data_IF_078477002043
#
_entry.id   IF_078477002043
#
_cell.length_a   1.000
_cell.length_b   1.000
_cell.length_c   1.000
_cell.angle_alpha   90.00
_cell.angle_beta   90.00
_cell.angle_gamma   90.00
#
_symmetry.space_group_name_H-M   'P 1'
#
loop_
_entity.id
_entity.type
_entity.pdbx_description
1 polymer ?
#
# COMPACT_ATOMS: atom_id res chain seq x y z
N UNK A 1 25.74 -11.39 -14.06
CA UNK A 1 25.63 -11.06 -14.86
C UNK A 1 25.13 -9.21 -14.59
N UNK A 2 26.15 -8.61 -14.39
CA UNK A 2 25.74 -6.99 -14.38
C UNK A 2 25.13 -6.62 -15.12
N UNK A 3 24.47 -6.80 -16.04
CA UNK A 3 23.60 -6.30 -17.41
C UNK A 3 22.94 -5.08 -17.10
N UNK A 4 22.40 -4.32 -15.76
CA UNK A 4 21.76 -3.17 -15.67
C UNK A 4 20.11 -3.42 -15.87
N UNK A 5 19.45 -4.62 -16.31
CA UNK A 5 18.49 -4.90 -16.51
C UNK A 5 17.24 -4.36 -15.47
N UNK A 6 16.12 -3.90 -16.07
CA UNK A 6 15.00 -3.65 -14.83
C UNK A 6 14.38 -5.02 -14.60
N UNK A 7 14.55 -4.89 -13.16
CA UNK A 7 14.48 -6.54 -12.63
C UNK A 7 13.03 -6.41 -12.37
N UNK A 8 12.06 -5.28 -12.23
CA UNK A 8 10.79 -5.54 -11.76
C UNK A 8 9.90 -3.94 -12.20
N UNK A 9 8.65 -4.01 -12.44
CA UNK A 9 7.98 -2.89 -12.61
C UNK A 9 6.25 -2.82 -12.21
N UNK A 10 5.86 -2.16 -11.80
CA UNK A 10 4.21 -1.98 -11.36
C UNK A 10 3.84 -0.83 -11.97
N UNK A 11 3.05 -0.99 -12.46
CA UNK A 11 2.12 -0.20 -12.84
C UNK A 11 0.38 -0.36 -12.14
N UNK A 12 -0.09 1.26 -11.85
CA UNK A 12 -1.16 1.43 -11.21
C UNK A 12 -1.88 2.36 -11.95
N UNK A 13 -3.68 2.05 -12.17
CA UNK A 13 -4.45 2.90 -12.34
C UNK A 13 -5.35 2.63 -11.61
N UNK A 14 -6.22 4.00 -11.69
CA UNK A 14 -7.47 4.13 -10.65
C UNK A 14 -8.37 5.35 -10.52
N UNK A 15 -8.71 5.18 -9.02
CA UNK A 15 -9.13 6.69 -9.13
C UNK A 15 -8.18 8.28 -8.99
N UNK A 16 -8.32 9.16 -8.78
CA UNK A 16 -7.40 9.91 -8.90
C UNK A 16 -6.88 10.35 -8.03
N UNK A 17 -4.93 11.04 -7.53
CA UNK A 17 -4.27 10.81 -6.75
C UNK A 17 -4.88 11.58 -5.27
N UNK A 18 -5.59 12.18 -5.21
CA UNK A 18 -6.21 12.95 -3.88
C UNK A 18 -7.43 12.04 -3.57
N UNK A 19 -8.04 11.60 -4.21
CA UNK A 19 -9.21 10.73 -3.70
C UNK A 19 -8.55 9.23 -2.90
N UNK A 20 -7.39 9.01 -3.66
CA UNK A 20 -6.65 7.71 -3.17
C UNK A 20 -6.25 7.47 -2.04
N UNK A 21 -5.37 8.82 -1.97
CA UNK A 21 -4.39 10.05 -0.73
C UNK A 21 -5.81 9.67 0.68
N UNK A 22 -6.68 10.60 0.09
CA UNK A 22 -7.67 10.05 1.38
C UNK A 22 -7.94 9.15 2.06
N UNK A 23 -8.46 7.84 0.68
CA UNK A 23 -8.90 6.29 1.07
C UNK A 23 -7.80 5.71 1.68
N UNK A 24 -6.42 5.96 1.22
CA UNK A 24 -5.61 4.90 1.71
C UNK A 24 -4.92 5.52 3.33
N UNK A 25 -5.78 6.61 3.51
CA UNK A 25 -4.68 7.15 4.42
C UNK A 25 -5.91 6.79 5.71
N UNK A 26 -7.60 6.96 5.66
CA UNK A 26 -8.39 6.45 6.43
C UNK A 26 -8.25 4.98 6.07
N UNK A 27 -8.38 3.89 5.63
CA UNK A 27 -7.83 2.64 5.48
C UNK A 27 -6.87 2.29 6.47
N UNK A 28 -5.92 3.12 6.46
CA UNK A 28 -4.66 3.01 7.26
C UNK A 28 -4.13 3.05 8.37
N UNK A 29 -5.32 4.41 9.06
CA UNK A 29 -6.00 4.57 10.25
C UNK A 29 -6.87 3.88 10.69
N UNK A 30 -8.06 2.86 10.23
CA UNK A 30 -8.68 2.26 10.86
C UNK A 30 -8.34 0.46 10.88
N UNK A 31 -7.66 0.52 9.82
CA UNK A 31 -6.36 -0.74 10.44
C UNK A 31 -5.95 -0.62 11.41
N UNK A 32 -4.95 0.64 12.02
CA UNK A 32 -4.20 0.55 12.70
C UNK A 32 -5.28 0.46 13.98
N UNK A 33 -6.31 1.49 14.24
CA UNK A 33 -7.11 1.76 15.56
C UNK A 33 -7.62 0.12 15.83
N UNK A 34 -7.64 -0.78 14.70
CA UNK A 34 -8.63 -2.49 14.73
C UNK A 34 -7.29 -3.32 15.55
N UNK A 35 -6.04 -2.71 15.90
CA UNK A 35 -4.93 -3.81 16.20
C UNK A 35 -4.23 -4.02 14.90
N UNK A 36 -4.27 -4.09 13.27
CA UNK A 36 -3.74 -4.86 12.63
C UNK A 36 -2.32 -4.40 12.20
N UNK A 37 -1.61 -3.78 12.52
CA UNK A 37 -0.53 -3.57 13.07
C UNK A 37 0.45 -4.31 13.78
N UNK A 38 1.52 -5.13 12.66
CA UNK A 38 2.77 -5.78 12.89
C UNK A 38 3.54 -5.44 13.96
N UNK A 39 3.76 -4.44 14.54
CA UNK A 39 4.65 -3.74 15.59
C UNK A 39 4.43 -2.09 15.91
N UNK A 40 5.12 -1.88 16.65
CA UNK A 40 5.12 -0.70 17.10
C UNK A 40 6.45 0.27 16.09
N UNK A 41 6.21 1.76 16.60
CA UNK A 41 7.10 2.40 16.48
C UNK A 41 6.54 2.90 15.02
N UNK A 42 7.78 3.74 14.45
CA UNK A 42 7.40 4.40 13.02
C UNK A 42 7.95 3.88 11.67
N UNK A 43 6.87 3.00 11.43
CA UNK A 43 7.15 2.12 10.59
C UNK A 43 6.56 2.41 9.01
N UNK A 44 7.41 1.89 8.20
CA UNK A 44 6.77 2.20 6.34
C UNK A 44 5.10 1.48 6.29
N UNK A 45 4.34 1.32 5.22
CA UNK A 45 3.17 0.75 5.28
C UNK A 45 3.43 -0.88 5.07
N UNK A 46 4.27 -1.74 4.07
CA UNK A 46 4.55 -2.81 4.23
C UNK A 46 5.41 -3.46 5.66
N UNK A 47 6.15 -2.54 6.53
CA UNK A 47 6.60 -3.38 7.59
C UNK A 47 5.33 -2.69 8.83
N UNK A 48 4.32 -2.08 8.69
CA UNK A 48 3.24 -2.01 9.71
C UNK A 48 2.15 -2.79 9.07
N UNK A 49 1.74 -3.33 8.32
CA UNK A 49 0.79 -3.89 7.93
C UNK A 49 0.86 -5.42 6.77
N UNK A 50 2.00 -5.24 6.02
CA UNK A 50 2.56 -6.31 5.42
C UNK A 50 1.96 -6.51 4.00
N UNK A 51 2.52 -6.53 3.06
CA UNK A 51 2.47 -6.75 1.67
C UNK A 51 1.17 -6.79 1.14
N UNK A 52 1.20 -8.13 1.49
CA UNK A 52 -0.38 -8.61 1.23
C UNK A 52 -1.37 -7.73 1.42
N UNK A 53 -1.81 -7.55 3.28
CA UNK A 53 -2.73 -6.71 3.06
C UNK A 53 -2.62 -5.67 3.03
N UNK A 54 -1.49 -4.48 2.51
CA UNK A 54 -0.86 -3.04 2.03
C UNK A 54 -1.64 -3.33 0.61
N UNK A 55 -1.96 -4.43 -0.14
CA UNK A 55 -2.07 -4.67 -1.70
C UNK A 55 -3.44 -4.43 -1.36
N UNK A 56 -4.65 -5.22 -0.67
CA UNK A 56 -5.58 -5.51 -0.53
C UNK A 56 -5.97 -3.71 -0.09
N UNK A 57 -5.94 -3.58 0.59
CA UNK A 57 -5.58 -1.88 0.93
C UNK A 57 -5.67 -0.61 0.31
N UNK A 58 -5.18 -0.78 -1.33
CA UNK A 58 -4.79 -0.40 -2.00
C UNK A 58 -5.41 -0.33 -3.15
N UNK A 59 -6.16 -1.85 -2.93
CA UNK A 59 -7.26 -2.14 -4.02
C UNK A 59 -8.53 -1.33 -3.57
N UNK A 60 -8.79 -1.54 -2.55
CA UNK A 60 -10.03 -0.81 -1.83
C UNK A 60 -9.84 0.61 -1.76
N UNK A 61 -8.81 1.39 -1.73
CA UNK A 61 -8.76 2.67 -2.15
C UNK A 61 -8.80 3.11 -3.17
N UNK A 62 -9.32 2.08 -4.19
CA UNK A 62 -9.50 2.24 -5.67
C UNK A 62 -8.36 2.19 -6.95
N UNK A 63 -7.02 1.92 -6.35
CA UNK A 63 -5.99 1.36 -7.62
C UNK A 63 -6.08 -0.06 -8.02
N UNK A 64 -5.58 -0.16 -8.68
CA UNK A 64 -5.39 -1.68 -9.35
C UNK A 64 -3.86 -1.71 -10.47
N UNK A 65 -3.61 -2.68 -10.04
CA UNK A 65 -2.83 -3.37 -11.49
C UNK A 65 -2.81 -3.09 -12.51
N UNK A 66 -2.22 -3.22 -13.50
CA UNK A 66 -2.69 -3.26 -15.16
C UNK A 66 -0.75 -3.93 -16.04
#
# INVERSE_FOLDING_TARGET
>A
DGNGGRLAAARLEGVNGYDFTARVLAWAAERAAAGGLLGSGARGPVDGFGLDELERGVAEAGLRRV
#
